data_IF_112483888681
#
_entry.id   IF_112483888681
#
_cell.length_a   1.000
_cell.length_b   1.000
_cell.length_c   1.000
_cell.angle_alpha   90.00
_cell.angle_beta   90.00
_cell.angle_gamma   90.00
#
_symmetry.space_group_name_H-M   'P 1'
#
loop_
_entity.id
_entity.type
_entity.pdbx_description
1 polymer ?
#
# COMPACT_ATOMS: atom_id res chain seq x y z
N UNK A 1 -81.11 -21.26 30.18
CA UNK A 1 -80.02 -21.11 29.09
C UNK A 1 -78.69 -21.68 28.67
N UNK A 2 -78.44 -22.80 27.90
CA UNK A 2 -77.11 -22.91 27.85
C UNK A 2 -76.17 -22.53 27.00
N UNK A 3 -75.12 -21.91 26.91
CA UNK A 3 -74.34 -21.75 26.26
C UNK A 3 -72.69 -21.80 26.41
N UNK A 4 -72.11 -22.76 25.44
CA UNK A 4 -71.24 -23.12 25.66
C UNK A 4 -70.08 -22.09 25.31
N UNK A 5 -68.89 -22.24 25.97
CA UNK A 5 -67.50 -21.62 25.49
C UNK A 5 -66.26 -22.72 25.22
N UNK A 6 -65.72 -22.78 24.36
CA UNK A 6 -64.66 -23.22 23.63
C UNK A 6 -63.65 -22.94 24.12
N UNK A 7 -62.85 -24.01 24.42
CA UNK A 7 -61.23 -24.10 25.07
C UNK A 7 -60.23 -23.77 23.35
N UNK A 8 -59.87 -22.68 23.69
CA UNK A 8 -58.64 -22.60 22.58
C UNK A 8 -57.81 -22.87 23.40
N UNK A 9 -56.59 -23.93 22.63
CA UNK A 9 -55.35 -24.27 23.43
C UNK A 9 -54.34 -23.46 22.10
N UNK A 10 -53.54 -22.41 23.06
CA UNK A 10 -52.71 -21.88 22.55
C UNK A 10 -51.49 -22.72 22.52
N UNK A 11 -50.89 -23.11 21.79
CA UNK A 11 -49.38 -24.04 21.24
C UNK A 11 -48.48 -22.71 21.66
N UNK A 12 -47.94 -22.61 22.67
CA UNK A 12 -46.58 -21.55 22.46
C UNK A 12 -45.44 -22.67 21.50
N UNK A 13 -44.93 -21.85 20.47
CA UNK A 13 -43.97 -22.19 19.46
C UNK A 13 -42.72 -21.48 20.22
N UNK A 14 -41.90 -21.84 21.05
CA UNK A 14 -40.65 -21.51 21.71
C UNK A 14 -39.77 -21.31 20.39
N UNK A 15 -39.62 -20.27 19.38
CA UNK A 15 -38.71 -20.10 18.79
C UNK A 15 -37.33 -19.35 19.67
N UNK A 16 -37.00 -20.46 19.51
CA UNK A 16 -34.94 -20.47 20.32
C UNK A 16 -33.92 -20.58 18.97
N UNK A 17 -34.08 -19.36 18.27
CA UNK A 17 -33.40 -19.22 16.85
C UNK A 17 -32.10 -18.53 16.96
N UNK A 18 -31.33 -19.32 17.48
CA UNK A 18 -29.61 -18.86 17.00
C UNK A 18 -29.36 -16.89 16.80
N UNK A 19 -29.31 -16.15 17.56
CA UNK A 19 -28.26 -14.93 17.52
C UNK A 19 -27.19 -15.43 16.75
N UNK A 20 -27.20 -15.54 15.31
CA UNK A 20 -25.81 -14.79 15.17
C UNK A 20 -25.06 -13.98 15.47
N UNK A 21 -23.97 -14.07 16.28
CA UNK A 21 -23.42 -12.55 16.41
C UNK A 21 -22.12 -12.78 15.09
N UNK A 22 -23.04 -11.66 14.33
CA UNK A 22 -21.88 -11.35 13.18
C UNK A 22 -20.76 -10.84 13.90
N UNK A 23 -19.82 -11.23 14.30
CA UNK A 23 -18.81 -10.58 13.97
C UNK A 23 -18.61 -9.28 14.23
N UNK A 24 -18.36 -8.33 14.39
CA UNK A 24 -18.27 -6.44 13.74
C UNK A 24 -17.21 -6.58 13.27
N UNK A 25 -17.21 -6.35 11.98
CA UNK A 25 -16.45 -6.16 11.19
C UNK A 25 -15.47 -4.97 11.24
N UNK A 26 -14.28 -5.33 12.03
CA UNK A 26 -13.37 -4.31 12.27
C UNK A 26 -13.01 -3.57 10.76
N UNK A 27 -13.36 -2.33 11.03
CA UNK A 27 -12.57 -1.28 10.22
C UNK A 27 -11.52 -1.39 9.71
N UNK A 28 -11.05 -2.15 8.11
CA UNK A 28 -9.96 -1.73 8.22
C UNK A 28 -9.07 -0.24 8.02
N UNK A 29 -7.49 -0.81 8.89
CA UNK A 29 -6.88 0.63 10.03
C UNK A 29 -6.63 1.84 8.04
N UNK A 30 -6.96 2.97 9.22
CA UNK A 30 -6.79 3.86 8.16
C UNK A 30 -5.64 3.76 7.43
N UNK A 31 -5.55 4.60 6.74
CA UNK A 31 -3.90 4.75 5.65
C UNK A 31 -3.46 5.96 6.16
N UNK A 32 -1.81 6.29 6.93
CA UNK A 32 -1.23 7.13 7.67
C UNK A 32 -1.06 8.23 6.76
N UNK A 33 -1.35 9.61 7.45
CA UNK A 33 -0.97 10.85 6.70
C UNK A 33 0.31 11.10 6.07
N UNK A 34 0.53 10.68 5.04
CA UNK A 34 2.20 10.87 4.47
C UNK A 34 2.10 12.16 3.78
N UNK A 35 0.96 12.58 3.30
CA UNK A 35 0.70 14.01 2.62
C UNK A 35 1.75 14.91 3.11
N UNK A 36 0.78 15.09 4.77
CA UNK A 36 1.34 16.03 5.53
C UNK A 36 2.92 16.06 5.80
N UNK A 37 3.65 14.98 5.17
CA UNK A 37 5.01 15.18 5.52
C UNK A 37 6.30 15.72 4.38
N UNK A 38 7.02 16.37 5.16
CA UNK A 38 8.00 17.05 4.09
C UNK A 38 8.48 16.19 3.12
N UNK A 39 8.80 16.86 1.88
CA UNK A 39 9.11 15.87 0.22
C UNK A 39 10.72 15.93 0.54
N UNK A 40 10.89 14.53 0.14
CA UNK A 40 12.34 14.16 -0.58
C UNK A 40 12.83 14.45 -1.89
N UNK A 41 14.20 14.22 -2.14
CA UNK A 41 14.47 14.09 -3.12
C UNK A 41 14.74 12.74 -4.00
N UNK A 42 13.75 12.86 -5.35
CA UNK A 42 14.35 11.57 -6.00
C UNK A 42 15.79 11.39 -6.89
N UNK A 43 16.59 10.64 -6.67
CA UNK A 43 18.08 10.66 -7.50
C UNK A 43 17.71 10.24 -8.84
N UNK A 44 17.88 10.91 -9.63
CA UNK A 44 18.00 10.64 -11.79
C UNK A 44 19.48 10.75 -11.85
N UNK A 45 19.52 9.24 -12.61
CA UNK A 45 20.40 8.56 -13.62
C UNK A 45 21.72 9.70 -13.79
N UNK A 46 22.66 9.64 -14.00
CA UNK A 46 23.93 10.94 -14.27
C UNK A 46 23.14 10.92 -15.76
N UNK A 47 23.73 11.84 -16.04
CA UNK A 47 22.86 12.50 -17.28
C UNK A 47 21.75 12.57 -17.93
N UNK A 48 20.88 12.39 -16.89
CA UNK A 48 19.09 12.33 -17.47
C UNK A 48 19.02 14.06 -18.05
N UNK A 49 18.40 13.77 -19.00
CA UNK A 49 18.06 15.27 -19.99
C UNK A 49 16.12 15.01 -20.02
N UNK A 50 15.77 15.78 -18.88
CA UNK A 50 14.18 15.05 -19.69
C UNK A 50 14.03 15.93 -20.95
N UNK A 51 14.97 16.01 -21.83
CA UNK A 51 14.34 17.13 -22.94
C UNK A 51 14.63 16.15 -23.82
N UNK A 52 15.60 15.06 -24.36
CA UNK A 52 16.38 14.46 -25.12
C UNK A 52 15.30 13.43 -25.41
N UNK A 53 14.03 13.28 -25.11
CA UNK A 53 13.00 11.92 -25.40
C UNK A 53 13.29 10.67 -25.45
N UNK A 54 14.37 10.32 -24.54
CA UNK A 54 15.04 9.02 -24.60
C UNK A 54 14.11 8.82 -23.13
N UNK A 55 14.14 7.29 -23.23
CA UNK A 55 13.60 6.67 -21.83
C UNK A 55 14.60 6.48 -20.95
N UNK A 56 14.59 7.03 -19.73
CA UNK A 56 15.57 6.39 -18.77
C UNK A 56 15.63 5.68 -17.59
N UNK A 57 15.90 4.91 -17.17
CA UNK A 57 15.17 3.94 -16.05
C UNK A 57 15.76 4.90 -14.62
N UNK A 58 14.48 4.57 -13.93
CA UNK A 58 15.37 5.50 -12.65
C UNK A 58 15.30 4.13 -11.34
N UNK A 59 16.02 4.35 -11.05
CA UNK A 59 16.02 3.26 -9.52
C UNK A 59 16.95 3.75 -8.44
N UNK A 60 16.05 4.28 -7.00
CA UNK A 60 16.15 4.72 -5.85
C UNK A 60 16.34 3.53 -5.00
N UNK A 61 17.21 3.05 -4.33
CA UNK A 61 17.51 2.29 -3.41
C UNK A 61 17.31 3.16 -1.87
N UNK A 62 16.87 2.61 -1.02
CA UNK A 62 16.91 3.70 0.52
C UNK A 62 16.37 3.04 1.34
N UNK A 63 16.40 3.01 3.03
CA UNK A 63 16.09 2.59 4.11
C UNK A 63 14.90 3.32 4.63
N UNK A 64 14.14 2.78 4.88
CA UNK A 64 13.24 4.30 5.81
C UNK A 64 13.01 3.67 7.52
N UNK A 65 13.73 2.05 7.41
CA UNK A 65 14.17 2.49 8.97
C UNK A 65 15.01 1.48 9.09
N UNK A 66 15.48 1.05 10.32
CA UNK A 66 16.46 0.35 10.35
C UNK A 66 16.15 -1.25 10.01
N UNK A 67 16.57 -2.35 9.63
CA UNK A 67 16.37 -3.36 8.92
C UNK A 67 15.30 -3.66 7.58
N UNK A 68 14.85 -2.22 7.21
CA UNK A 68 13.79 -1.99 6.18
C UNK A 68 14.32 -1.51 5.17
N UNK A 69 14.34 -2.06 3.85
CA UNK A 69 14.75 -1.29 2.63
C UNK A 69 13.80 -1.45 1.23
N UNK A 70 13.74 -0.87 1.00
CA UNK A 70 12.84 -0.37 -0.24
C UNK A 70 13.48 0.06 -1.38
N UNK A 71 12.87 -0.23 -2.78
CA UNK A 71 13.41 0.30 -3.86
C UNK A 71 12.40 0.58 -4.90
N UNK A 72 12.50 2.05 -5.31
CA UNK A 72 11.22 2.47 -6.18
C UNK A 72 12.17 2.10 -7.54
N UNK A 73 11.49 1.61 -8.72
CA UNK A 73 11.53 1.18 -9.98
C UNK A 73 10.90 2.40 -10.76
N UNK A 74 11.01 2.97 -11.32
CA UNK A 74 10.09 3.69 -12.50
C UNK A 74 11.04 3.87 -13.72
N UNK A 75 10.12 4.51 -14.92
CA UNK A 75 11.09 4.44 -16.27
C UNK A 75 10.38 6.15 -16.64
N UNK A 76 11.38 6.82 -16.63
CA UNK A 76 11.25 8.71 -17.22
C UNK A 76 11.61 8.54 -18.36
N UNK A 77 10.68 9.33 -19.07
CA UNK A 77 10.54 9.64 -20.40
C UNK A 77 10.93 11.50 -20.58
N UNK A 78 12.05 12.19 -20.68
CA UNK A 78 12.00 13.58 -20.47
C UNK A 78 11.63 13.81 -19.05
N UNK A 79 10.24 15.29 -18.88
CA UNK A 79 10.73 15.16 -17.68
C UNK A 79 9.02 14.57 -16.97
N UNK A 80 8.80 13.10 -17.77
CA UNK A 80 7.67 12.41 -17.80
C UNK A 80 7.70 11.07 -16.22
N UNK A 81 7.27 10.90 -15.63
CA UNK A 81 7.45 9.26 -15.29
C UNK A 81 6.38 8.22 -15.62
N UNK A 82 6.40 7.78 -15.65
CA UNK A 82 5.40 6.70 -16.59
C UNK A 82 5.62 5.07 -16.04
N UNK A 83 4.40 4.13 -16.13
CA UNK A 83 4.55 2.72 -15.97
C UNK A 83 5.22 2.70 -16.86
N UNK A 84 6.15 1.46 -16.71
CA UNK A 84 5.95 0.12 -15.30
C UNK A 84 7.04 0.98 -14.24
N UNK A 85 6.23 1.07 -13.45
CA UNK A 85 6.74 1.86 -12.02
C UNK A 85 6.09 0.63 -10.67
N UNK A 86 7.36 0.17 -10.12
CA UNK A 86 7.09 -0.65 -8.91
C UNK A 86 7.64 -0.02 -7.21
N UNK A 87 7.52 -0.53 -6.33
CA UNK A 87 7.91 -0.08 -5.20
C UNK A 87 8.04 -1.55 -4.52
N UNK A 88 9.24 -2.02 -3.99
CA UNK A 88 9.40 -2.94 -3.55
C UNK A 88 10.04 -2.92 -2.15
N UNK A 89 9.71 -3.08 -0.95
CA UNK A 89 10.35 -2.97 0.62
C UNK A 89 10.09 -4.64 1.04
N UNK A 90 11.35 -5.05 1.48
CA UNK A 90 11.77 -6.33 2.17
C UNK A 90 12.90 -5.70 3.43
N UNK A 91 13.02 -7.17 3.91
CA UNK A 91 14.32 -7.31 5.22
C UNK A 91 13.25 -7.80 6.03
N UNK A 92 13.70 -6.81 7.70
CA UNK A 92 12.75 -6.75 8.77
C UNK A 92 11.22 -6.44 8.52
N UNK A 93 10.44 -6.99 8.06
CA UNK A 93 9.04 -6.11 8.14
C UNK A 93 8.08 -6.46 9.56
N UNK A 94 8.36 -5.51 9.96
CA UNK A 94 7.39 -6.01 11.58
C UNK A 94 5.82 -6.04 10.52
N UNK A 95 5.21 -6.43 11.72
CA UNK A 95 3.57 -6.99 11.38
C UNK A 95 3.24 -7.61 10.08
N UNK A 96 4.13 -8.21 9.38
CA UNK A 96 3.72 -8.96 8.37
C UNK A 96 2.93 -9.89 8.74
N UNK A 97 1.63 -10.62 7.92
CA UNK A 97 1.37 -11.94 8.16
C UNK A 97 1.95 -12.73 7.76
N UNK A 98 1.69 -13.90 8.06
CA UNK A 98 1.99 -15.16 7.96
C UNK A 98 3.59 -15.25 7.27
N UNK A 99 4.71 -14.59 7.90
CA UNK A 99 5.87 -14.34 7.51
C UNK A 99 6.39 -14.07 6.39
N UNK A 100 5.59 -13.79 5.34
CA UNK A 100 5.90 -12.69 4.31
C UNK A 100 7.14 -12.00 4.88
N UNK A 101 7.72 -11.19 3.41
CA UNK A 101 9.21 -10.58 4.06
C UNK A 101 9.28 -9.75 2.89
N UNK A 102 8.69 -9.23 1.92
CA UNK A 102 8.27 -8.55 0.71
C UNK A 102 6.91 -7.89 1.20
N UNK A 103 7.03 -6.64 0.85
CA UNK A 103 6.03 -5.74 0.34
C UNK A 103 6.22 -4.66 -0.94
N UNK A 104 5.46 -5.13 -1.94
CA UNK A 104 5.11 -4.51 -3.48
C UNK A 104 3.87 -4.25 -3.79
N UNK A 105 4.19 -2.81 -4.08
CA UNK A 105 3.14 -2.40 -5.30
C UNK A 105 3.91 -2.57 -6.96
N UNK A 106 3.04 -2.69 -7.85
CA UNK A 106 3.46 -3.01 -8.99
C UNK A 106 2.32 -2.26 -9.86
N UNK A 107 2.87 -1.65 -10.92
CA UNK A 107 2.24 -0.78 -11.63
C UNK A 107 2.51 -1.02 -13.03
N UNK A 108 2.05 -1.39 -13.59
CA UNK A 108 2.22 -2.15 -15.02
C UNK A 108 1.37 -0.65 -16.45
N UNK A 109 1.75 -1.09 -17.65
CA UNK A 109 1.20 -0.18 -18.50
C UNK A 109 -0.12 -0.60 -19.00
N UNK A 110 -0.85 -1.88 -18.58
CA UNK A 110 -2.05 -2.28 -18.57
C UNK A 110 -2.85 -2.95 -17.45
N UNK A 111 -3.79 -2.88 -16.85
CA UNK A 111 -4.40 -3.57 -15.94
C UNK A 111 -4.15 -3.12 -14.52
N UNK A 112 -4.88 -3.40 -13.85
CA UNK A 112 -5.01 -2.89 -12.57
C UNK A 112 -3.86 -3.05 -11.44
N UNK A 113 -3.19 -2.21 -10.49
CA UNK A 113 -2.26 -2.32 -10.16
C UNK A 113 -2.22 -3.47 -8.87
N UNK A 114 -0.99 -3.82 -8.55
CA UNK A 114 -0.70 -4.80 -7.42
C UNK A 114 -0.42 -4.50 -6.16
N UNK A 115 -0.92 -4.68 -5.15
CA UNK A 115 -0.57 -4.21 -3.44
C UNK A 115 -0.68 -5.92 -3.18
N UNK A 116 0.73 -6.14 -3.00
CA UNK A 116 1.17 -7.42 -2.11
C UNK A 116 2.00 -7.48 -0.96
N UNK A 117 1.68 -8.40 -0.18
CA UNK A 117 2.52 -9.42 0.34
C UNK A 117 3.15 -10.70 0.60
N UNK A 118 4.68 -10.77 -0.15
CA UNK A 118 5.22 -11.95 -0.44
C UNK A 118 6.05 -12.89 0.15
N UNK A 119 6.25 -13.93 0.06
CA UNK A 119 7.56 -14.88 0.81
C UNK A 119 8.25 -15.02 -0.35
N UNK A 120 9.88 -14.53 -0.56
CA UNK A 120 10.47 -15.42 -1.09
C UNK A 120 11.97 -14.48 -0.49
N UNK A 121 13.33 -15.30 -1.48
CA UNK A 121 14.78 -14.48 -1.47
C UNK A 121 14.89 -13.09 -1.64
N UNK A 122 14.94 -12.00 -0.82
CA UNK A 122 15.53 -10.90 -1.44
C UNK A 122 17.13 -10.53 -1.98
N UNK A 123 16.58 -10.36 -3.32
CA UNK A 123 18.19 -9.96 -3.96
C UNK A 123 18.04 -8.50 -4.28
N UNK A 124 18.09 -7.75 -3.16
CA UNK A 124 17.58 -6.49 -3.01
C UNK A 124 19.27 -6.14 -3.24
N UNK A 125 20.02 -6.92 -2.99
CA UNK A 125 21.56 -6.46 -2.56
C UNK A 125 22.27 -6.37 -1.06
N UNK A 126 23.40 -5.67 -1.02
CA UNK A 126 23.98 -5.48 0.32
C UNK A 126 23.11 -4.43 0.77
N UNK A 127 22.64 -4.28 1.49
CA UNK A 127 21.66 -3.63 2.66
C UNK A 127 22.45 -2.30 3.42
N UNK A 128 23.93 -2.53 3.60
CA UNK A 128 24.57 -1.48 4.28
C UNK A 128 24.81 -0.36 3.45
N UNK A 129 24.67 -0.55 2.19
CA UNK A 129 25.22 0.22 1.14
C UNK A 129 24.17 1.53 1.00
N UNK A 130 23.12 1.40 1.37
CA UNK A 130 21.83 2.27 1.01
C UNK A 130 21.88 3.40 1.36
N UNK A 131 21.50 4.28 0.82
CA UNK A 131 21.08 5.64 1.75
C UNK A 131 19.99 5.70 2.52
N UNK A 132 19.80 5.82 3.66
CA UNK A 132 18.81 5.90 4.31
C UNK A 132 17.56 6.87 3.67
N UNK A 133 16.44 6.84 3.76
CA UNK A 133 15.46 7.64 3.38
C UNK A 133 15.03 8.22 4.91
N UNK A 134 14.82 9.13 5.15
CA UNK A 134 15.09 10.53 5.80
C UNK A 134 13.78 10.15 6.71
N UNK A 135 13.47 9.72 7.53
CA UNK A 135 12.55 9.40 8.82
C UNK A 135 11.82 10.40 8.85
N UNK A 136 10.48 10.63 8.50
CA UNK A 136 9.56 11.78 8.71
C UNK A 136 9.68 12.87 7.36
N UNK A 137 9.76 11.72 6.19
CA UNK A 137 9.44 12.51 4.76
C UNK A 137 8.45 11.42 3.69
N UNK A 138 8.16 12.55 3.15
CA UNK A 138 7.50 11.27 1.41
C UNK A 138 8.20 11.97 0.35
N UNK A 139 7.83 11.27 -0.49
CA UNK A 139 8.34 10.80 -2.19
C UNK A 139 6.67 10.80 -2.98
N UNK A 140 6.88 11.54 -3.48
CA UNK A 140 5.49 11.79 -5.00
C UNK A 140 6.37 11.67 -6.37
N UNK A 141 5.70 10.45 -6.80
CA UNK A 141 5.56 9.97 -8.25
C UNK A 141 5.02 10.90 -8.92
N UNK A 142 5.29 12.26 -9.85
CA UNK A 142 4.12 12.61 -10.86
C UNK A 142 4.12 12.02 -12.02
N UNK A 143 2.79 12.49 -12.46
CA UNK A 143 2.31 11.90 -13.95
C UNK A 143 2.59 13.42 -14.49
N UNK A 144 2.76 13.06 -16.25
CA UNK A 144 2.73 14.32 -17.07
C UNK A 144 1.62 15.25 -16.52
N UNK A 145 0.55 14.76 -16.04
CA UNK A 145 -0.43 16.05 -15.73
C UNK A 145 -0.90 16.68 -14.73
N UNK A 146 -0.23 16.99 -13.73
CA UNK A 146 0.42 17.07 -12.09
C UNK A 146 -0.68 16.29 -11.41
N UNK A 147 -0.92 15.07 -12.10
CA UNK A 147 -1.64 13.93 -11.32
C UNK A 147 -0.42 12.97 -10.25
N UNK A 148 -0.38 12.89 -8.99
CA UNK A 148 0.38 11.44 -8.48
C UNK A 148 0.10 10.23 -9.13
N UNK A 149 1.02 9.60 -9.44
CA UNK A 149 1.16 7.95 -9.82
C UNK A 149 1.25 7.16 -8.41
N UNK A 150 2.34 7.54 -7.19
CA UNK A 150 2.51 7.07 -6.07
C UNK A 150 3.01 8.08 -5.05
N UNK A 151 2.61 7.98 -4.26
CA UNK A 151 3.18 8.31 -2.89
C UNK A 151 3.34 7.64 -1.78
N UNK A 152 5.29 7.74 -1.03
CA UNK A 152 5.43 6.65 -0.41
C UNK A 152 5.65 7.70 0.97
N UNK A 153 5.44 7.64 1.74
CA UNK A 153 5.90 8.08 3.55
C UNK A 153 6.34 7.00 4.06
N UNK A 154 7.67 7.78 4.91
CA UNK A 154 8.25 7.19 6.30
C UNK A 154 7.88 8.04 7.17
N UNK A 155 7.53 7.23 8.45
CA UNK A 155 7.21 7.83 9.52
C UNK A 155 7.93 7.49 10.53
N UNK A 156 7.81 8.25 11.93
CA UNK A 156 8.42 7.93 12.77
C UNK A 156 9.13 6.14 13.58
N UNK A 157 8.13 5.38 13.16
CA UNK A 157 8.44 3.99 13.40
C UNK A 157 7.22 3.73 14.58
N UNK A 158 6.39 4.96 15.21
CA UNK A 158 5.76 4.56 16.04
C UNK A 158 4.32 3.72 15.94
N UNK A 159 3.73 4.76 14.63
CA UNK A 159 2.19 4.64 13.86
C UNK A 159 2.65 4.14 12.92
N UNK A 160 3.63 4.51 12.01
CA UNK A 160 3.98 3.38 11.03
C UNK A 160 5.35 3.51 10.38
N UNK A 161 5.89 2.29 9.76
CA UNK A 161 7.42 2.71 9.19
C UNK A 161 7.85 3.30 8.04
N UNK A 162 6.53 2.53 6.70
CA UNK A 162 6.87 2.90 5.87
C UNK A 162 5.22 2.58 4.89
N UNK A 163 4.54 3.95 4.28
CA UNK A 163 3.41 3.19 3.61
C UNK A 163 3.32 3.64 2.12
N UNK A 164 3.14 3.22 1.22
CA UNK A 164 3.09 3.35 -0.29
C UNK A 164 1.53 3.61 -0.88
N UNK A 165 1.33 4.65 -1.76
CA UNK A 165 0.07 4.81 -2.36
C UNK A 165 -0.30 5.12 -3.61
N UNK A 166 -0.72 4.22 -4.57
CA UNK A 166 -0.42 4.66 -5.47
C UNK A 166 -2.25 5.02 -5.96
N UNK A 167 -1.74 6.27 -6.91
CA UNK A 167 -3.21 6.81 -6.46
C UNK A 167 -4.08 6.79 -8.63
N UNK A 168 -2.82 6.37 -9.28
CA UNK A 168 -3.38 6.08 -10.61
C UNK A 168 -2.36 5.57 -11.61
N UNK A 169 -2.81 5.14 -12.75
CA UNK A 169 -2.10 4.37 -13.76
C UNK A 169 -2.52 4.91 -14.95
N UNK A 170 -1.17 5.29 -16.00
CA UNK A 170 -1.25 6.09 -17.41
C UNK A 170 -2.66 5.03 -18.07
N UNK A 171 -3.25 5.65 -19.05
CA UNK A 171 -4.40 4.46 -19.78
C UNK A 171 -5.99 3.82 -19.20
N UNK A 172 -5.91 4.17 -17.70
CA UNK A 172 -6.81 3.54 -16.93
C UNK A 172 -7.98 4.39 -15.72
N UNK A 173 -8.96 4.70 -16.41
CA UNK A 173 -10.14 6.04 -15.70
C UNK A 173 -10.45 4.93 -14.70
N UNK A 174 -10.60 3.71 -13.78
CA UNK A 174 -11.03 3.40 -12.88
C UNK A 174 -9.73 2.83 -12.22
N UNK A 175 -9.20 3.47 -11.54
CA UNK A 175 -8.11 3.28 -10.92
C UNK A 175 -8.21 3.47 -9.23
N UNK A 176 -8.51 2.25 -8.33
CA UNK A 176 -8.62 2.29 -7.35
C UNK A 176 -7.48 2.41 -6.35
N UNK A 177 -7.54 3.15 -5.13
CA UNK A 177 -6.21 3.33 -4.37
C UNK A 177 -5.92 2.35 -3.90
N UNK A 178 -4.81 1.66 -4.28
CA UNK A 178 -3.65 0.80 -4.12
C UNK A 178 -2.55 1.00 -3.42
N UNK A 179 -2.39 -0.18 -2.30
CA UNK A 179 -1.10 0.24 -1.14
C UNK A 179 -0.84 -0.53 -0.56
N UNK A 180 0.18 -0.33 0.38
CA UNK A 180 0.42 -1.23 1.65
C UNK A 180 0.73 -0.25 3.09
N UNK A 181 0.87 -0.64 3.69
CA UNK A 181 1.59 -0.10 5.14
C UNK A 181 2.06 -1.45 6.09
N UNK A 182 3.07 -0.70 6.41
CA UNK A 182 4.04 -1.37 7.24
C UNK A 182 4.35 -0.90 8.75
N UNK A 183 3.70 -1.82 9.60
CA UNK A 183 3.59 -1.12 10.85
C UNK A 183 3.61 -1.99 11.97
N UNK A 184 4.31 -1.79 13.24
CA UNK A 184 4.79 -3.18 14.10
C UNK A 184 3.59 -3.20 14.85
N UNK A 185 2.33 -2.83 14.71
CA UNK A 185 0.86 -3.05 15.05
C UNK A 185 0.34 -3.85 14.01
N UNK A 186 0.79 -3.76 12.90
CA UNK A 186 0.31 -5.19 11.95
C UNK A 186 0.34 -4.48 10.73
N UNK A 187 0.85 -4.88 9.74
CA UNK A 187 1.01 -4.44 8.32
C UNK A 187 -0.47 -4.95 7.32
N UNK A 188 -0.70 -4.19 6.45
CA UNK A 188 -1.60 -4.32 5.58
C UNK A 188 -1.59 -4.10 4.03
N UNK A 189 -2.34 -4.60 3.37
CA UNK A 189 -2.65 -3.72 1.92
C UNK A 189 -4.15 -3.26 1.40
N UNK A 190 -3.87 -3.00 0.65
CA UNK A 190 -5.23 -2.40 0.04
C UNK A 190 -5.35 -1.83 -1.57
#
# INVERSE_FOLDING_TARGET
>A
MRKLAIATAVVTINLIGSLCSAAPAIAAPEFPDIDSLPMASIKYPAGFDPTDGKQWPIENIFSPADGVYCRLRLQAWGTFQMPPADVACAGELPGMPNGENIARIDIGTSGAPQARFLKGSNSLGDLKTYPHFSAGKQLQVFLNVRSILMSCGSGNGEDFIFACHAWKSLGEADFPPHGFVLAASGSWVF
#
